data_IF_121134485937
#
_entry.id   IF_121134485937
#
_cell.length_a   1.000
_cell.length_b   1.000
_cell.length_c   1.000
_cell.angle_alpha   90.00
_cell.angle_beta   90.00
_cell.angle_gamma   90.00
#
_symmetry.space_group_name_H-M   'P 1'
#
loop_
_entity.id
_entity.type
_entity.pdbx_description
1 polymer ?
#
# COMPACT_ATOMS: atom_id res chain seq x y z
N UNK A 1 42.69 -10.90 17.20
CA UNK A 1 42.22 -11.02 16.03
C UNK A 1 41.06 -10.85 16.11
N UNK A 2 40.12 -9.25 16.61
CA UNK A 2 38.67 -8.79 16.85
C UNK A 2 38.51 -9.13 15.64
N UNK A 3 37.13 -10.41 15.78
CA UNK A 3 35.87 -10.02 15.13
C UNK A 3 34.88 -9.23 15.48
N UNK A 4 34.96 -7.60 14.24
CA UNK A 4 33.81 -7.24 14.73
C UNK A 4 32.45 -7.67 14.09
N UNK A 5 31.75 -8.56 14.40
CA UNK A 5 30.94 -8.85 13.75
C UNK A 5 29.76 -7.55 13.57
N UNK A 6 29.33 -6.91 12.68
CA UNK A 6 28.82 -5.20 12.37
C UNK A 6 27.43 -6.07 12.77
N UNK A 7 26.80 -5.73 13.45
CA UNK A 7 25.25 -5.83 13.92
C UNK A 7 24.52 -4.92 13.23
N UNK A 8 24.07 -5.92 11.81
CA UNK A 8 23.06 -4.92 10.70
C UNK A 8 21.61 -5.02 11.73
N UNK A 9 20.83 -4.18 11.60
CA UNK A 9 18.92 -3.55 11.80
C UNK A 9 18.73 -3.81 10.72
N UNK A 10 17.40 -4.48 10.58
CA UNK A 10 16.23 -4.04 9.49
C UNK A 10 16.08 -2.54 9.92
N UNK A 11 15.81 -2.00 8.59
CA UNK A 11 15.52 -0.58 8.41
C UNK A 11 13.97 -0.41 8.08
N UNK A 12 12.96 0.28 8.81
CA UNK A 12 11.86 0.25 8.92
C UNK A 12 11.43 1.28 7.58
N UNK A 13 10.93 1.30 6.69
CA UNK A 13 10.69 2.63 5.46
C UNK A 13 9.50 2.73 6.22
N UNK A 14 9.64 3.92 6.82
CA UNK A 14 8.75 5.04 7.68
C UNK A 14 8.59 5.95 6.24
N UNK A 15 7.77 6.72 5.76
CA UNK A 15 7.50 8.03 4.62
C UNK A 15 8.02 9.16 5.09
N UNK A 16 8.51 9.09 6.24
CA UNK A 16 8.91 10.18 6.54
C UNK A 16 10.36 10.39 6.52
N UNK A 17 10.69 9.27 6.47
CA UNK A 17 12.40 8.78 7.11
C UNK A 17 12.04 7.64 6.42
N UNK A 18 12.87 8.29 4.62
CA UNK A 18 13.11 6.84 3.83
C UNK A 18 15.15 7.04 4.37
N UNK A 19 15.41 5.63 4.44
CA UNK A 19 16.65 5.59 3.94
C UNK A 19 17.52 5.83 2.92
N UNK A 20 18.23 6.97 2.65
CA UNK A 20 19.31 6.76 1.35
C UNK A 20 20.10 6.21 1.15
N UNK A 21 20.61 5.34 1.80
CA UNK A 21 21.71 4.18 1.77
C UNK A 21 21.58 3.16 2.71
N UNK A 22 21.60 1.87 2.51
CA UNK A 22 21.54 0.66 3.29
C UNK A 22 23.01 -0.25 2.60
N UNK A 23 23.50 -1.29 3.92
CA UNK A 23 24.82 -1.10 3.77
C UNK A 23 24.62 -2.77 3.45
N UNK A 24 23.71 -3.58 3.25
CA UNK A 24 23.57 -4.75 3.14
C UNK A 24 21.84 -4.90 2.65
N UNK A 25 21.75 -6.27 1.87
CA UNK A 25 20.13 -6.62 1.65
C UNK A 25 20.08 -8.05 1.65
N UNK A 26 19.19 -8.47 2.43
CA UNK A 26 18.55 -9.94 2.64
C UNK A 26 17.25 -10.14 2.21
N UNK A 27 17.68 -11.46 1.80
CA UNK A 27 16.13 -12.28 0.92
C UNK A 27 15.90 -13.33 2.01
N UNK A 28 14.30 -13.24 2.63
CA UNK A 28 13.62 -14.77 3.55
C UNK A 28 12.68 -14.67 2.86
N UNK A 29 11.92 -15.87 3.29
CA UNK A 29 10.45 -16.18 2.92
C UNK A 29 9.71 -15.31 4.00
N UNK A 30 8.64 -15.20 3.18
CA UNK A 30 7.55 -14.26 3.97
C UNK A 30 6.83 -15.27 4.86
N UNK A 31 6.23 -14.98 5.96
CA UNK A 31 5.20 -15.54 6.43
C UNK A 31 4.27 -15.26 6.36
N UNK A 32 2.84 -16.09 6.47
CA UNK A 32 1.62 -15.94 5.88
C UNK A 32 1.20 -14.03 7.08
N UNK A 33 1.57 -14.09 8.33
CA UNK A 33 1.13 -13.13 8.87
C UNK A 33 2.01 -11.80 8.55
N UNK A 34 3.14 -12.00 7.82
CA UNK A 34 4.10 -10.85 7.36
C UNK A 34 3.15 -10.54 6.00
N UNK A 35 2.93 -11.35 5.07
CA UNK A 35 1.96 -10.79 3.54
C UNK A 35 0.47 -10.25 4.18
N UNK A 36 0.03 -10.30 5.40
CA UNK A 36 -1.14 -10.09 5.73
C UNK A 36 -0.83 -8.02 6.31
N UNK A 37 0.05 -7.95 7.05
CA UNK A 37 1.02 -7.10 7.24
C UNK A 37 0.91 -6.12 6.56
N UNK A 38 1.87 -6.45 5.04
CA UNK A 38 1.76 -5.76 3.87
C UNK A 38 0.18 -5.13 3.58
N UNK A 39 -0.87 -6.30 3.57
CA UNK A 39 -2.26 -5.79 2.48
C UNK A 39 -2.90 -4.22 3.66
N UNK A 40 -3.22 -3.87 2.29
CA UNK A 40 -4.10 -2.93 2.84
C UNK A 40 -5.80 -3.28 2.44
N UNK A 41 -6.01 -4.45 2.29
CA UNK A 41 -7.18 -5.03 2.47
C UNK A 41 -7.43 -6.34 1.58
N UNK A 42 -8.47 -7.28 1.74
CA UNK A 42 -8.84 -8.57 0.62
C UNK A 42 -9.33 -8.31 -0.58
N UNK A 43 -8.84 -8.79 -1.42
CA UNK A 43 -10.08 -8.79 -2.84
C UNK A 43 -10.66 -10.22 -2.79
N UNK A 44 -11.68 -10.21 -2.76
CA UNK A 44 -12.88 -11.22 -2.61
C UNK A 44 -12.97 -11.73 -4.26
N UNK A 45 -13.18 -11.22 -5.16
CA UNK A 45 -13.52 -10.81 -6.47
C UNK A 45 -12.82 -10.91 -7.72
N UNK A 46 -13.05 -11.74 -9.15
CA UNK A 46 -12.25 -11.17 -9.90
C UNK A 46 -11.90 -10.18 -10.48
N UNK A 47 -13.54 -9.65 -10.89
CA UNK A 47 -13.61 -8.70 -11.63
C UNK A 47 -13.02 -7.86 -11.38
N UNK A 48 -12.46 -6.40 -12.75
CA UNK A 48 -11.50 -5.51 -12.89
C UNK A 48 -12.29 -4.33 -12.72
N UNK A 49 -12.82 -3.73 -13.67
CA UNK A 49 -13.44 -2.51 -14.32
C UNK A 49 -14.62 -2.91 -14.75
N UNK A 50 -15.41 -1.79 -14.59
CA UNK A 50 -17.20 -1.96 -14.79
C UNK A 50 -16.47 -1.26 -16.32
N UNK A 51 -17.18 -2.24 -17.51
CA UNK A 51 -16.81 -2.06 -18.91
C UNK A 51 -17.59 -0.60 -19.25
N UNK A 52 -18.89 -0.46 -18.77
CA UNK A 52 -19.82 1.00 -18.87
C UNK A 52 -18.83 2.48 -18.14
N UNK A 53 -18.93 2.32 -17.19
CA UNK A 53 -18.57 3.44 -16.66
C UNK A 53 -16.95 3.31 -16.39
N UNK A 54 -15.98 2.59 -17.01
CA UNK A 54 -14.65 2.49 -16.69
C UNK A 54 -14.39 2.50 -14.97
N UNK A 55 -15.16 2.67 -13.92
CA UNK A 55 -14.71 2.45 -12.91
C UNK A 55 -14.30 1.45 -12.37
N UNK A 56 -13.51 1.09 -11.50
CA UNK A 56 -13.31 -0.31 -10.50
C UNK A 56 -14.17 -0.93 -9.78
N UNK A 57 -14.56 -2.07 -9.97
CA UNK A 57 -15.46 -2.92 -9.01
C UNK A 57 -14.98 -3.20 -7.87
N UNK A 58 -15.95 -2.72 -6.70
CA UNK A 58 -15.58 -3.23 -5.63
C UNK A 58 -15.57 -4.40 -4.78
N UNK A 59 -14.59 -4.64 -4.37
CA UNK A 59 -13.59 -6.06 -3.67
C UNK A 59 -13.12 -6.82 -4.92
N UNK A 60 -12.97 -5.91 -6.06
CA UNK A 60 -12.31 -6.47 -6.84
C UNK A 60 -10.70 -6.23 -7.29
N UNK A 61 -10.20 -6.78 -8.20
CA UNK A 61 -8.69 -6.80 -8.29
C UNK A 61 -8.03 -5.13 -8.37
N UNK A 62 -8.79 -3.87 -8.70
CA UNK A 62 -8.71 -2.46 -9.10
C UNK A 62 -9.48 -1.61 -7.46
N UNK A 63 -9.71 -2.38 -6.15
CA UNK A 63 -10.80 -1.95 -5.75
C UNK A 63 -9.99 -0.91 -5.14
N UNK A 64 -10.48 0.81 -5.14
CA UNK A 64 -9.91 1.84 -4.76
C UNK A 64 -10.35 1.81 -3.03
N UNK A 65 -10.96 1.14 -2.51
CA UNK A 65 -11.12 0.76 -0.95
C UNK A 65 -9.28 0.21 -0.31
N UNK A 66 -9.21 -1.02 -1.20
CA UNK A 66 -7.76 -1.33 -0.61
C UNK A 66 -6.58 -1.00 -1.69
N UNK A 67 -6.50 -0.41 -2.65
CA UNK A 67 -5.20 0.39 -2.96
C UNK A 67 -5.30 2.02 -3.67
N UNK A 68 -6.41 2.36 -2.85
CA UNK A 68 -6.56 4.34 -3.21
C UNK A 68 -7.21 4.50 -4.58
N UNK A 69 -7.50 5.73 -4.50
CA UNK A 69 -7.99 6.55 -5.04
C UNK A 69 -7.91 6.32 -6.57
N UNK A 70 -8.78 6.48 -7.51
CA UNK A 70 -8.27 6.76 -9.07
C UNK A 70 -7.55 8.13 -9.87
N UNK A 71 -7.95 8.93 -8.90
CA UNK A 71 -7.74 10.52 -9.46
C UNK A 71 -7.08 10.76 -7.77
N UNK A 72 -6.12 12.06 -7.76
CA UNK A 72 -5.62 12.81 -6.77
C UNK A 72 -6.82 13.03 -5.92
N UNK A 73 -6.81 13.35 -4.79
CA UNK A 73 -7.50 13.74 -3.58
C UNK A 73 -8.91 13.94 -3.95
N UNK A 74 -10.01 12.96 -4.57
CA UNK A 74 -11.15 12.60 -5.01
C UNK A 74 -11.10 11.31 -4.83
N UNK A 75 -12.61 10.85 -3.84
CA UNK A 75 -13.11 9.55 -3.79
C UNK A 75 -14.02 9.04 -4.68
N UNK A 76 -13.96 7.80 -4.54
CA UNK A 76 -14.43 6.77 -6.17
C UNK A 76 -15.79 7.25 -6.79
N UNK A 77 -16.91 7.90 -5.11
CA UNK A 77 -18.12 7.95 -5.17
C UNK A 77 -18.69 9.85 -6.03
N UNK A 78 -17.37 10.62 -5.81
CA UNK A 78 -16.90 11.66 -6.07
C UNK A 78 -17.79 13.11 -4.98
N UNK A 79 -18.03 12.66 -3.69
CA UNK A 79 -18.78 12.88 -2.83
C UNK A 79 -17.12 14.15 -2.26
N UNK A 80 -16.11 13.79 -1.73
CA UNK A 80 -15.27 13.89 -1.31
C UNK A 80 -14.34 14.57 -2.73
N UNK A 81 -13.92 16.00 -3.28
CA UNK A 81 -13.30 16.36 -4.10
C UNK A 81 -12.10 17.27 -3.19
N UNK A 82 -11.04 17.61 -4.44
CA UNK A 82 -9.89 18.39 -3.57
C UNK A 82 -9.16 18.09 -2.41
N UNK A 83 -8.09 18.98 -2.63
CA UNK A 83 -7.01 18.80 -1.74
C UNK A 83 -7.48 19.05 -0.04
N UNK A 84 -8.39 20.24 -0.33
CA UNK A 84 -9.36 20.71 1.40
C UNK A 84 -9.98 18.75 2.26
N UNK A 85 -9.92 18.03 1.62
CA UNK A 85 -10.39 16.44 1.90
C UNK A 85 -9.36 15.76 2.02
N UNK A 86 -7.97 16.31 2.10
CA UNK A 86 -7.24 15.19 2.34
C UNK A 86 -6.88 14.59 3.53
N UNK A 87 -6.69 13.17 3.19
CA UNK A 87 -7.17 12.59 4.31
C UNK A 87 -8.17 11.98 5.30
N UNK A 88 -9.38 12.92 4.91
CA UNK A 88 -10.75 11.94 5.02
C UNK A 88 -10.99 10.74 4.10
N UNK A 89 -11.55 9.94 4.87
CA UNK A 89 -12.33 8.33 4.52
C UNK A 89 -13.34 8.89 4.06
N UNK A 90 -14.30 8.29 2.72
CA UNK A 90 -15.30 8.49 2.28
C UNK A 90 -16.11 7.02 2.82
N UNK A 91 -17.18 7.60 3.14
CA UNK A 91 -18.21 6.56 4.06
C UNK A 91 -18.62 5.79 2.49
#
# INVERSE_FOLDING_TARGET
>A
MSNNEKVLSPIDIKELERPQDFSAFQLKLASPEKILSWSCGEVKKPETINYTTLKPERDGLFCAKIFGPVKDYECLCGKYKKMRYKGVVCE
#
